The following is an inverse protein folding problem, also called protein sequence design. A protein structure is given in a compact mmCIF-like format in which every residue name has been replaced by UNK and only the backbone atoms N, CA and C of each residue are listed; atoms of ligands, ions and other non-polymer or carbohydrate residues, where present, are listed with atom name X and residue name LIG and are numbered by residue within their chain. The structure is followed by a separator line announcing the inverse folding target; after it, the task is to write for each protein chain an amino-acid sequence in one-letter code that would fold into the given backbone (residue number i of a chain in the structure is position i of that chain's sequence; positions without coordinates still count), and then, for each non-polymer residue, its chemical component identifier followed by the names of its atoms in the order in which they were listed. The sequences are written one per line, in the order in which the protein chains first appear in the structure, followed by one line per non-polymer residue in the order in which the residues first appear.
data_IF_177630876218
#
_entry.id   IF_177630876218
#
_cell.length_a   1.000
_cell.length_b   1.000
_cell.length_c   1.000
_cell.angle_alpha   90.00
_cell.angle_beta   90.00
_cell.angle_gamma   90.00
#
_symmetry.space_group_name_H-M   'P 1'
#
loop_
_entity.id
_entity.type
_entity.pdbx_description
1 polymer ?
#
# COMPACT_ATOMS: atom_id res chain seq x y z
N UNK A 1 5.47 -2.37 17.05
CA UNK A 1 4.59 -1.81 16.87
C UNK A 1 4.19 -2.31 15.40
N UNK A 2 2.71 -2.16 15.03
CA UNK A 2 2.02 -2.74 14.10
C UNK A 2 1.51 -1.74 12.75
N UNK A 3 1.95 -2.32 11.84
CA UNK A 3 1.72 -1.26 10.54
C UNK A 3 0.78 -1.50 9.53
N UNK A 4 -0.48 -0.89 8.96
CA UNK A 4 -1.20 -1.54 7.74
C UNK A 4 -0.90 -0.36 7.17
N UNK A 5 -0.54 -0.32 5.78
CA UNK A 5 -1.07 0.57 4.54
C UNK A 5 -1.69 -0.63 3.59
N UNK A 6 -2.43 0.60 2.96
CA UNK A 6 -3.30 0.57 1.90
C UNK A 6 -3.15 1.39 0.77
N UNK A 7 -2.81 1.29 0.03
CA UNK A 7 -2.77 1.78 -1.54
C UNK A 7 -3.61 1.66 -2.03
N UNK A 8 -4.34 2.59 -2.67
CA UNK A 8 -5.70 2.73 -3.50
C UNK A 8 -5.57 3.95 -4.70
N UNK A 9 -6.30 3.14 -5.63
CA UNK A 9 -6.02 3.68 -6.83
C UNK A 9 -7.58 3.70 -7.46
N UNK A 10 -7.92 4.50 -8.29
CA UNK A 10 -9.04 4.49 -9.12
C UNK A 10 -8.84 3.80 -10.77
N UNK A 11 -9.94 2.69 -10.36
CA UNK A 11 -9.72 1.82 -11.53
C UNK A 11 -9.76 2.24 -13.14
N UNK A 12 -8.52 2.73 -13.67
CA UNK A 12 -8.73 3.37 -14.77
C UNK A 12 -9.98 3.00 -15.95
N UNK A 13 -10.56 3.99 -16.75
CA UNK A 13 -11.25 4.10 -17.20
C UNK A 13 -11.57 2.77 -18.63
N UNK A 14 -10.00 2.79 -18.67
CA UNK A 14 -8.52 1.99 -19.96
C UNK A 14 -8.56 0.74 -19.46
N UNK A 15 -8.95 0.21 -18.07
CA UNK A 15 -8.57 -1.44 -18.07
C UNK A 15 -9.67 -2.34 -18.03
N UNK A 16 -9.10 -3.19 -18.91
CA UNK A 16 -10.08 -4.43 -19.09
C UNK A 16 -11.01 -5.00 -18.21
N UNK A 17 -12.11 -4.64 -18.78
CA UNK A 17 -13.70 -5.91 -17.84
C UNK A 17 -13.09 -7.20 -17.20
N UNK A 18 -12.07 -7.87 -18.46
CA UNK A 18 -11.76 -9.49 -18.77
C UNK A 18 -10.48 -9.56 -18.60
N UNK A 19 -9.97 -10.57 -18.28
CA UNK A 19 -8.50 -11.12 -18.10
C UNK A 19 -7.98 -11.63 -19.90
N UNK A 20 -6.86 -10.70 -19.74
CA UNK A 20 -6.00 -10.63 -21.23
C UNK A 20 -4.84 -11.23 -21.06
N UNK A 21 -3.98 -11.61 -21.75
CA UNK A 21 -2.78 -11.94 -22.23
C UNK A 21 -2.36 -10.26 -21.92
N UNK A 22 -1.90 -9.36 -21.36
CA UNK A 22 -1.72 -8.70 -20.87
C UNK A 22 -1.96 -7.83 -19.49
N UNK A 23 -2.60 -8.11 -19.20
CA UNK A 23 -3.13 -8.19 -18.14
C UNK A 23 -4.72 -9.12 -17.65
N UNK A 24 -3.50 -10.12 -17.06
CA UNK A 24 -4.24 -11.21 -16.21
C UNK A 24 -4.86 -11.42 -14.86
N UNK A 25 -5.24 -10.13 -14.28
CA UNK A 25 -5.87 -9.77 -13.60
C UNK A 25 -6.23 -8.51 -13.17
N UNK A 26 -7.57 -8.35 -14.09
CA UNK A 26 -8.21 -6.97 -14.52
C UNK A 26 -8.55 -6.51 -13.36
N UNK A 27 -9.06 -7.10 -11.91
CA UNK A 27 -9.43 -6.30 -10.37
C UNK A 27 -8.48 -5.90 -9.77
N UNK A 28 -7.01 -6.55 -10.08
CA UNK A 28 -6.19 -6.31 -9.12
C UNK A 28 -5.25 -5.08 -9.95
N UNK A 29 -4.45 -4.11 -8.84
CA UNK A 29 -3.88 -3.24 -9.10
C UNK A 29 -2.62 -3.78 -8.67
N UNK A 30 -1.36 -4.41 -10.14
CA UNK A 30 -0.57 -5.35 -9.69
C UNK A 30 0.49 -4.51 -10.90
N UNK A 31 0.47 -3.03 -11.40
CA UNK A 31 1.56 -2.46 -11.94
C UNK A 31 2.30 -1.87 -11.08
N UNK A 32 3.45 -1.10 -11.76
CA UNK A 32 4.48 -0.49 -10.72
C UNK A 32 3.34 0.42 -10.65
N UNK A 33 4.21 1.47 -9.07
CA UNK A 33 4.87 1.02 -8.26
C UNK A 33 5.10 -0.30 -7.44
N UNK A 34 5.97 -1.08 -7.29
CA UNK A 34 6.00 -2.46 -6.61
C UNK A 34 5.37 -1.89 -5.22
N UNK A 35 5.39 -2.91 -4.53
CA UNK A 35 4.24 -2.48 -2.93
C UNK A 35 5.10 -2.18 -1.79
N UNK A 36 6.66 -2.76 -1.78
CA UNK A 36 7.73 -2.52 -0.94
C UNK A 36 8.16 -1.42 -1.59
N UNK A 37 7.92 -0.75 -2.83
CA UNK A 37 8.47 0.71 -2.79
C UNK A 37 8.00 1.53 -2.29
N UNK A 38 6.19 1.68 -2.18
CA UNK A 38 5.32 2.24 -1.12
C UNK A 38 5.66 1.91 0.51
N UNK A 39 6.33 0.87 0.42
CA UNK A 39 6.31 0.80 2.31
C UNK A 39 7.62 1.62 2.65
N UNK A 40 8.99 1.60 1.59
CA UNK A 40 10.27 2.44 1.60
C UNK A 40 9.63 3.72 1.92
N UNK A 41 9.43 4.30 0.74
CA UNK A 41 9.12 5.66 1.10
C UNK A 41 8.03 6.07 1.89
N UNK A 42 6.90 5.57 2.33
CA UNK A 42 6.38 6.09 3.58
C UNK A 42 7.01 5.97 5.00
N UNK A 43 7.72 4.78 5.10
CA UNK A 43 8.78 4.38 6.63
C UNK A 43 9.69 5.43 6.35
N UNK A 44 10.21 6.15 5.36
CA UNK A 44 11.47 7.12 5.19
C UNK A 44 10.71 8.69 5.75
N UNK A 45 9.43 8.70 5.29
CA UNK A 45 8.84 10.05 5.25
C UNK A 45 8.53 9.81 6.70
N UNK A 46 7.18 8.79 7.61
CA UNK A 46 6.95 9.00 8.61
C UNK A 46 8.34 8.57 9.55
N UNK A 47 9.44 8.11 9.76
CA UNK A 47 10.50 8.24 10.55
C UNK A 47 10.51 9.74 10.86
N UNK A 48 10.56 9.65 12.62
CA UNK A 48 10.74 11.19 13.11
C UNK A 48 9.06 11.99 13.65
N UNK A 49 8.05 11.21 13.02
CA UNK A 49 6.42 11.72 13.10
C UNK A 49 6.01 10.53 13.65
N UNK A 50 5.84 9.71 12.88
CA UNK A 50 4.70 8.37 14.33
C UNK A 50 5.85 7.57 14.82
N UNK A 51 7.03 7.37 14.55
CA UNK A 51 8.09 6.46 15.39
C UNK A 51 9.72 6.99 14.87
N UNK A 52 10.51 6.77 16.14
CA UNK A 52 11.88 7.62 15.97
C UNK A 52 12.72 6.61 15.43
N UNK A 53 12.62 5.38 14.57
CA UNK A 53 13.09 4.73 13.72
C UNK A 53 12.41 3.60 13.24
N UNK A 54 12.66 3.66 12.10
CA UNK A 54 11.02 2.37 10.95
C UNK A 54 11.76 1.13 11.65
N UNK A 55 12.65 0.81 12.24
CA UNK A 55 12.78 -0.88 12.87
C UNK A 55 11.92 -0.90 14.23
N UNK A 56 10.91 0.26 14.58
CA UNK A 56 10.01 -0.20 15.36
C UNK A 56 9.09 -0.94 15.15
N UNK A 57 8.69 -0.50 13.59
CA UNK A 57 7.77 -1.85 13.02
C UNK A 57 8.06 -2.96 12.92
N UNK A 58 7.46 -3.95 13.40
CA UNK A 58 7.70 -4.94 13.57
C UNK A 58 6.95 -6.09 12.74
N UNK A 59 5.37 -5.18 12.90
CA UNK A 59 4.25 -5.98 12.21
C UNK A 59 3.05 -5.01 11.22
N UNK A 60 4.30 -5.68 9.93
CA UNK A 60 3.87 -4.76 9.00
C UNK A 60 2.38 -5.89 8.05
N UNK A 61 1.50 -4.90 7.24
CA UNK A 61 0.35 -5.45 6.45
C UNK A 61 0.46 -4.50 5.42
N UNK A 62 0.99 -4.77 3.93
CA UNK A 62 0.60 -3.89 2.99
C UNK A 62 0.03 -4.35 1.85
N UNK A 63 -1.23 -3.69 1.33
CA UNK A 63 -2.03 -3.80 -0.22
C UNK A 63 -2.04 -2.68 -0.93
N UNK A 64 -2.02 -3.27 -1.91
CA UNK A 64 -2.33 -2.15 -3.17
C UNK A 64 -4.19 -2.86 -3.67
N UNK A 65 -4.82 -1.78 -3.76
CA UNK A 65 -6.29 -2.08 -4.66
C UNK A 65 -6.47 -1.12 -4.93
N UNK A 66 -7.82 -1.12 -5.77
CA UNK A 66 -9.05 -0.57 -6.45
C UNK A 66 -9.49 0.39 -5.26
N UNK A 67 -9.73 1.52 -5.38
CA UNK A 67 -10.75 2.05 -4.30
C UNK A 67 -11.36 3.29 -5.27
N UNK A 68 -11.83 4.57 -4.40
CA UNK A 68 -12.77 5.35 -4.82
C UNK A 68 -12.01 6.47 -5.45
N UNK A 69 -10.86 6.70 -4.64
CA UNK A 69 -9.97 7.81 -5.11
C UNK A 69 -8.48 7.24 -5.30
N UNK A 70 -7.99 8.23 -5.80
CA UNK A 70 -6.55 7.53 -5.35
C UNK A 70 -5.85 8.00 -3.81
N UNK A 71 -5.48 7.55 -2.94
CA UNK A 71 -5.07 7.59 -1.57
C UNK A 71 -3.92 6.74 -1.25
N UNK A 72 -3.43 7.01 0.06
CA UNK A 72 -2.53 6.13 0.78
C UNK A 72 -3.21 5.93 2.47
N UNK A 73 -3.85 5.05 2.99
CA UNK A 73 -4.48 4.88 3.81
C UNK A 73 -3.13 4.41 4.72
N UNK A 74 -2.91 4.70 5.72
CA UNK A 74 -1.73 4.07 7.23
C UNK A 74 -2.65 4.07 8.43
N UNK A 75 -2.59 3.34 8.97
CA UNK A 75 -3.35 3.01 10.07
C UNK A 75 -1.53 1.99 11.19
N UNK A 76 -1.73 2.61 12.28
CA UNK A 76 -0.72 2.54 13.35
C UNK A 76 -1.14 2.18 14.59
N UNK A 77 -0.78 1.24 15.07
CA UNK A 77 -1.53 0.51 16.53
C UNK A 77 -0.33 0.13 17.14
N UNK A 78 -0.31 0.69 18.40
CA UNK A 78 0.79 0.22 19.57
C UNK A 78 0.35 -1.42 20.04
N UNK A 79 1.53 -2.57 19.85
CA UNK A 79 1.37 -4.01 20.25
C UNK A 79 1.08 -3.63 22.10
N UNK A 80 -0.04 -4.06 22.46
CA UNK A 80 -0.70 -4.45 24.00
C UNK A 80 0.74 -5.33 24.54
N UNK A 81 1.72 -4.95 25.35
CA UNK A 81 2.98 -5.78 25.92
C UNK A 81 2.18 -7.27 26.87
#
# INVERSE_FOLDING_TARGET
MACGIEVRRVKPASYPKRPTKANPWPDRWWKKPDVDNYVKLLFDALTGIAWQDDAQVTDLHVTKRFGERDEVVISIREEAA
#
